data_IF_312370802109
#
_entry.id   IF_312370802109
#
_cell.length_a   1.000
_cell.length_b   1.000
_cell.length_c   1.000
_cell.angle_alpha   90.00
_cell.angle_beta   90.00
_cell.angle_gamma   90.00
#
_symmetry.space_group_name_H-M   'P 1'
#
loop_
_entity.id
_entity.type
_entity.pdbx_description
1 polymer ?
#
# COMPACT_ATOMS: atom_id res chain seq x y z
N UNK A 1 -14.58 -7.07 16.85
CA UNK A 1 -15.12 -5.82 17.32
C UNK A 1 -13.63 -4.95 17.65
N UNK A 2 -13.29 -5.58 18.39
CA UNK A 2 -11.82 -4.82 18.55
C UNK A 2 -10.65 -4.57 18.04
N UNK A 3 -10.47 -4.77 16.64
CA UNK A 3 -9.57 -4.45 15.41
C UNK A 3 -10.56 -3.36 14.54
N UNK A 4 -11.70 -3.68 14.41
CA UNK A 4 -12.29 -2.43 13.58
C UNK A 4 -11.97 -1.37 14.18
N UNK A 5 -12.33 -1.40 15.55
CA UNK A 5 -12.30 -0.11 16.54
C UNK A 5 -10.84 0.51 16.71
N UNK A 6 -9.91 -0.16 16.87
CA UNK A 6 -8.66 0.24 16.12
C UNK A 6 -8.32 0.59 15.43
N UNK A 7 -9.26 0.29 14.02
CA UNK A 7 -8.56 0.88 12.53
C UNK A 7 -9.68 1.94 12.88
N UNK A 8 -10.74 2.33 13.16
CA UNK A 8 -11.37 3.67 12.86
C UNK A 8 -10.67 4.41 13.52
N UNK A 9 -10.21 4.18 14.85
CA UNK A 9 -9.63 5.06 16.02
C UNK A 9 -7.79 5.37 15.18
N UNK A 10 -7.24 4.63 14.60
CA UNK A 10 -6.12 4.89 13.66
C UNK A 10 -6.24 5.86 12.32
N UNK A 11 -7.21 5.97 11.81
CA UNK A 11 -7.89 6.45 10.80
C UNK A 11 -8.24 7.69 11.60
N UNK A 12 -9.34 8.05 12.23
CA UNK A 12 -9.05 9.05 12.74
C UNK A 12 -8.10 10.00 13.13
N UNK A 13 -7.08 8.95 14.49
CA UNK A 13 -5.89 9.63 15.12
C UNK A 13 -5.29 10.09 13.57
N UNK A 14 -4.37 9.48 12.15
CA UNK A 14 -3.79 9.36 11.47
C UNK A 14 -4.48 11.38 11.00
N UNK A 15 -5.94 10.79 10.54
CA UNK A 15 -6.14 12.23 10.07
C UNK A 15 -6.02 13.55 10.89
N UNK A 16 -6.24 13.26 11.82
CA UNK A 16 -6.32 14.37 12.96
C UNK A 16 -4.67 14.68 13.00
N UNK A 17 -3.76 13.77 13.10
CA UNK A 17 -2.40 14.19 13.23
C UNK A 17 -1.66 14.86 11.91
N UNK A 18 -2.04 14.09 10.80
CA UNK A 18 -2.19 15.02 9.42
C UNK A 18 -2.46 16.33 9.53
N UNK A 19 -3.76 16.81 9.62
CA UNK A 19 -4.05 18.23 9.57
C UNK A 19 -3.31 18.77 10.94
N UNK A 20 -3.50 18.43 11.92
CA UNK A 20 -2.95 19.28 13.20
C UNK A 20 -1.60 19.48 13.94
N UNK A 21 -0.77 18.21 13.61
CA UNK A 21 0.36 18.09 13.98
C UNK A 21 1.29 17.89 13.01
N UNK A 22 1.39 17.73 11.79
CA UNK A 22 2.03 17.38 10.64
C UNK A 22 2.92 18.99 10.44
N UNK A 23 3.80 19.15 9.88
CA UNK A 23 4.43 20.35 9.51
C UNK A 23 3.60 20.90 8.83
N UNK A 24 3.52 22.63 8.47
CA UNK A 24 2.95 23.24 7.75
C UNK A 24 3.21 23.38 6.42
N UNK A 25 1.88 23.41 5.47
CA UNK A 25 2.13 23.41 4.12
C UNK A 25 3.37 23.90 3.64
N UNK A 26 4.22 24.01 2.18
CA UNK A 26 5.47 24.37 2.03
C UNK A 26 4.25 25.41 0.61
N UNK A 27 4.32 26.22 0.20
CA UNK A 27 3.95 26.72 -1.24
C UNK A 27 4.62 26.21 -2.04
N UNK A 28 5.26 25.66 -2.40
CA UNK A 28 5.65 24.57 -3.64
C UNK A 28 5.84 23.55 -3.66
N UNK A 29 4.71 22.70 -2.70
CA UNK A 29 4.12 21.59 -2.43
C UNK A 29 3.10 20.64 -3.69
N UNK A 30 2.54 22.53 -4.33
CA UNK A 30 1.97 21.33 -5.50
C UNK A 30 2.66 21.49 -6.38
N UNK A 31 3.60 22.20 -6.82
CA UNK A 31 4.73 21.86 -8.04
C UNK A 31 5.56 20.76 -7.71
N UNK A 32 6.14 20.41 -6.40
CA UNK A 32 6.73 19.57 -6.38
C UNK A 32 5.70 18.22 -6.77
N UNK A 33 4.56 18.33 -6.42
CA UNK A 33 3.64 17.00 -6.75
C UNK A 33 2.82 16.88 -7.98
N UNK A 34 3.39 18.04 -8.97
CA UNK A 34 3.37 18.13 -10.33
C UNK A 34 4.67 17.51 -10.59
N UNK A 35 5.46 18.45 -10.50
CA UNK A 35 7.21 17.84 -10.89
C UNK A 35 7.43 15.90 -11.04
N UNK A 36 7.19 15.47 -10.01
CA UNK A 36 6.78 14.03 -9.33
C UNK A 36 6.18 13.14 -10.16
N UNK A 37 4.66 14.14 -10.47
CA UNK A 37 4.07 13.11 -11.27
C UNK A 37 4.36 13.21 -12.74
N UNK A 38 5.20 14.34 -13.53
CA UNK A 38 5.10 14.69 -14.88
C UNK A 38 6.95 14.15 -15.04
N UNK A 39 7.70 13.30 -14.39
CA UNK A 39 8.86 13.30 -14.64
C UNK A 39 10.45 14.15 -14.05
N UNK A 40 10.21 15.18 -13.50
CA UNK A 40 11.24 16.14 -13.45
C UNK A 40 11.45 16.55 -12.80
N UNK A 41 12.80 15.76 -12.47
CA UNK A 41 13.25 14.90 -11.52
C UNK A 41 14.56 15.44 -11.08
N UNK A 42 15.09 16.28 -11.99
CA UNK A 42 16.70 16.91 -11.63
C UNK A 42 16.92 17.79 -10.71
N UNK A 43 15.69 18.01 -9.77
CA UNK A 43 16.53 18.69 -8.71
C UNK A 43 15.71 18.03 -7.15
N UNK A 44 15.05 17.39 -7.39
CA UNK A 44 14.07 16.25 -6.16
C UNK A 44 15.31 15.13 -5.82
N UNK A 45 15.18 15.32 -4.56
CA UNK A 45 16.17 14.15 -3.62
C UNK A 45 15.66 13.01 -3.94
N UNK A 46 16.36 11.46 -4.73
CA UNK A 46 15.88 10.20 -5.39
C UNK A 46 15.15 9.88 -4.28
N UNK A 47 15.08 9.80 -2.56
CA UNK A 47 14.60 9.39 -2.13
C UNK A 47 13.11 9.59 -2.11
N UNK A 48 12.58 10.81 -2.06
CA UNK A 48 11.19 11.82 -2.22
C UNK A 48 10.88 11.07 -3.45
N UNK A 49 11.79 11.25 -4.69
CA UNK A 49 11.69 10.67 -5.94
C UNK A 49 10.75 9.00 -5.43
N UNK A 50 11.93 8.17 -5.11
CA UNK A 50 11.60 6.70 -5.03
C UNK A 50 10.39 6.67 -4.03
N UNK A 51 10.25 7.45 -2.97
CA UNK A 51 8.84 7.24 -1.77
C UNK A 51 7.55 7.16 -2.64
N UNK A 52 7.61 8.53 -3.48
CA UNK A 52 6.55 8.64 -3.84
C UNK A 52 5.90 7.52 -4.90
N UNK A 53 7.08 7.36 -5.78
CA UNK A 53 6.63 5.80 -6.77
C UNK A 53 6.21 4.69 -6.13
N UNK A 54 7.21 4.72 -4.85
CA UNK A 54 6.72 3.92 -4.28
C UNK A 54 5.20 3.38 -3.61
N UNK A 55 4.61 4.66 -3.38
CA UNK A 55 3.12 4.66 -3.05
C UNK A 55 2.46 4.37 -3.87
N UNK A 56 2.73 4.37 -5.13
CA UNK A 56 1.92 3.74 -6.43
C UNK A 56 2.06 2.51 -6.62
N UNK A 57 3.11 1.78 -6.20
CA UNK A 57 3.23 0.09 -5.85
C UNK A 57 2.44 -0.35 -5.16
N UNK A 58 1.80 0.87 -3.77
CA UNK A 58 1.27 -0.07 -2.46
C UNK A 58 -0.28 -0.54 -3.45
N UNK A 59 -0.66 0.74 -3.99
CA UNK A 59 -2.04 0.33 -4.25
C UNK A 59 -2.34 -0.60 -5.58
N UNK A 60 -1.17 -1.24 -6.21
CA UNK A 60 -1.56 -2.14 -7.17
C UNK A 60 -1.53 -3.79 -5.90
N UNK A 61 -0.63 -3.89 -5.15
CA UNK A 61 -0.68 -4.67 -4.34
C UNK A 61 -2.05 -4.86 -3.46
N UNK A 62 -2.18 -3.68 -2.83
CA UNK A 62 -3.88 -3.69 -2.38
C UNK A 62 -4.54 -3.91 -2.84
N UNK A 63 -4.95 -3.87 -4.68
CA UNK A 63 -5.98 -3.79 -5.62
C UNK A 63 -5.77 -5.35 -5.52
N UNK A 64 -4.92 -5.45 -5.66
CA UNK A 64 -4.89 -7.64 -5.90
C UNK A 64 -5.10 -8.16 -4.58
N UNK A 65 -5.09 -7.43 -3.63
CA UNK A 65 -5.53 -8.31 -2.59
C UNK A 65 -7.19 -8.28 -2.08
N UNK A 66 -7.60 -6.53 -2.25
CA UNK A 66 -8.71 -5.88 -1.61
C UNK A 66 -9.94 -6.36 -2.57
N UNK A 67 -9.56 -6.19 -3.89
CA UNK A 67 -10.94 -6.87 -5.01
C UNK A 67 -10.80 -8.50 -5.18
N UNK A 68 -10.52 -9.34 -4.67
CA UNK A 68 -10.26 -10.30 -4.70
C UNK A 68 -11.76 -11.01 -3.05
N UNK A 69 -10.62 -9.88 -1.93
CA UNK A 69 -11.33 -9.99 -0.64
C UNK A 69 -13.30 -9.57 -0.37
N UNK A 70 -13.22 -8.24 -1.40
CA UNK A 70 -14.28 -7.57 -1.66
C UNK A 70 -15.34 -8.24 -2.16
N UNK A 71 -15.18 -9.11 -2.70
CA UNK A 71 -16.74 -10.31 -3.88
C UNK A 71 -17.65 -10.64 -2.46
N UNK A 72 -17.15 -11.20 -1.26
CA UNK A 72 -18.17 -11.27 -0.58
C UNK A 72 -18.65 -10.40 0.27
N UNK A 73 -18.39 -9.38 0.21
CA UNK A 73 -18.53 -7.87 0.77
C UNK A 73 -19.85 -7.23 0.72
N UNK A 74 -20.44 -6.42 2.03
CA UNK A 74 -21.66 -5.78 1.52
C UNK A 74 -21.04 -4.30 0.75
N UNK A 75 -19.49 -4.11 0.96
CA UNK A 75 -19.21 -2.80 0.45
C UNK A 75 -18.18 -2.88 -0.23
N UNK A 76 -17.94 -2.75 -1.86
CA UNK A 76 -17.05 -2.77 -3.09
C UNK A 76 -16.22 -2.28 -2.63
N UNK A 77 -15.11 -2.94 -2.67
CA UNK A 77 -13.58 -2.27 -2.19
C UNK A 77 -12.75 -1.25 -3.61
N UNK A 78 -13.52 -1.56 -4.60
CA UNK A 78 -12.61 -0.80 -6.22
C UNK A 78 -12.26 0.72 -6.08
N UNK A 79 -13.56 1.71 -5.49
CA UNK A 79 -13.07 2.85 -5.37
C UNK A 79 -11.90 3.52 -3.98
N UNK A 80 -12.04 2.22 -3.00
CA UNK A 80 -11.02 3.11 -1.89
C UNK A 80 -9.72 2.17 -2.35
N UNK A 81 -9.51 0.86 -3.25
CA UNK A 81 -8.38 0.60 -3.95
C UNK A 81 -7.98 2.10 -4.87
N UNK A 82 -8.68 2.17 -5.77
CA UNK A 82 -8.42 3.35 -6.39
C UNK A 82 -7.93 4.58 -5.72
N UNK A 83 -8.92 4.87 -5.04
CA UNK A 83 -8.54 6.28 -4.07
C UNK A 83 -6.75 6.31 -3.70
N UNK A 84 -6.52 4.90 -2.54
CA UNK A 84 -5.50 4.90 -2.39
C UNK A 84 -3.98 5.39 -3.36
N UNK A 85 -4.73 4.99 -4.78
CA UNK A 85 -3.92 6.05 -5.38
C UNK A 85 -3.36 7.16 -5.38
N UNK A 86 -3.69 8.19 -4.69
CA UNK A 86 -3.94 9.37 -4.28
C UNK A 86 -4.01 10.28 -2.38
N UNK A 87 -4.46 8.93 -2.55
CA UNK A 87 -4.19 9.57 -0.45
C UNK A 87 -4.12 7.99 0.44
N UNK A 88 -3.77 7.33 -0.65
CA UNK A 88 -2.75 6.32 0.33
C UNK A 88 -3.66 5.46 1.64
N UNK A 89 -3.14 5.33 2.97
CA UNK A 89 -4.14 4.56 4.05
C UNK A 89 -5.04 4.93 4.37
N UNK A 90 -4.96 6.55 4.27
CA UNK A 90 -6.50 7.08 4.39
C UNK A 90 -7.82 6.80 3.28
N UNK A 91 -7.58 6.39 2.20
CA UNK A 91 -8.91 5.72 1.60
C UNK A 91 -8.67 4.30 1.97
N UNK A 92 -7.54 3.67 2.22
CA UNK A 92 -7.77 2.12 2.63
C UNK A 92 -8.47 1.47 4.03
N UNK A 93 -7.89 2.13 5.36
CA UNK A 93 -8.88 2.41 6.56
C UNK A 93 -9.89 2.46 6.28
N UNK A 94 -10.72 3.08 6.20
CA UNK A 94 -12.36 3.16 6.23
C UNK A 94 -12.67 2.18 5.68
N UNK A 95 -12.07 0.90 4.38
CA UNK A 95 -12.57 -0.26 4.01
C UNK A 95 -12.03 -1.02 5.04
N UNK A 96 -11.47 -1.48 4.99
CA UNK A 96 -10.54 -2.23 6.42
C UNK A 96 -11.76 -2.58 7.72
N UNK A 97 -12.18 -1.11 7.83
CA UNK A 97 -12.91 -0.92 9.51
C UNK A 97 -14.03 -1.56 9.27
N UNK A 98 -14.59 -1.31 7.79
CA UNK A 98 -16.25 -1.69 7.70
C UNK A 98 -16.09 -2.91 6.99
N UNK A 99 -15.53 -3.59 5.84
CA UNK A 99 -15.46 -5.30 5.50
C UNK A 99 -15.06 -5.97 7.06
N UNK A 100 -15.61 -7.42 6.40
CA UNK A 100 -15.46 -8.37 7.49
C UNK A 100 -14.54 -9.09 6.57
N UNK A 101 -13.57 -9.91 7.84
CA UNK A 101 -12.57 -10.58 6.95
C UNK A 101 -13.51 -12.18 6.03
N UNK A 102 -12.76 -11.93 5.16
CA UNK A 102 -13.14 -13.23 3.98
C UNK A 102 -11.81 -14.45 3.76
N UNK A 103 -12.26 -15.40 4.49
CA UNK A 103 -11.62 -16.22 4.55
C UNK A 103 -11.61 -17.36 3.31
N UNK A 104 -12.75 -17.35 2.41
CA UNK A 104 -13.06 -18.06 1.31
C UNK A 104 -13.42 -17.46 0.44
N UNK A 105 -13.17 -17.73 -1.36
CA UNK A 105 -13.30 -17.38 -2.29
C UNK A 105 -14.98 -18.15 -2.75
N UNK A 106 -15.53 -17.32 -3.51
CA UNK A 106 -16.96 -18.14 -3.64
C UNK A 106 -17.09 -17.42 -5.11
N UNK A 107 -17.30 -18.64 -5.98
CA UNK A 107 -18.16 -18.44 -7.81
C UNK A 107 -16.59 -18.38 -8.38
N UNK A 108 -16.95 -18.11 -9.98
CA UNK A 108 -15.73 -18.07 -10.50
C UNK A 108 -14.95 -16.59 -10.97
N UNK A 109 -14.26 -16.89 -11.54
CA UNK A 109 -13.02 -16.23 -12.00
C UNK A 109 -13.56 -15.09 -13.24
N UNK A 110 -13.80 -13.94 -13.35
CA UNK A 110 -13.59 -12.90 -14.46
C UNK A 110 -12.46 -12.56 -14.62
N UNK A 111 -12.75 -12.28 -15.69
CA UNK A 111 -11.19 -11.42 -16.42
C UNK A 111 -10.39 -10.73 -15.37
N UNK A 112 -10.89 -10.20 -14.86
CA UNK A 112 -10.75 -8.38 -13.72
C UNK A 112 -9.81 -9.56 -12.37
N UNK A 113 -10.62 -10.79 -12.25
CA UNK A 113 -9.83 -11.57 -10.76
C UNK A 113 -8.72 -12.08 -11.07
N UNK A 114 -8.71 -12.96 -12.40
CA UNK A 114 -7.70 -13.84 -13.16
C UNK A 114 -6.48 -12.70 -13.51
N UNK A 115 -6.61 -11.54 -13.66
CA UNK A 115 -5.21 -10.19 -14.10
C UNK A 115 -4.94 -10.24 -12.55
N UNK A 116 -6.04 -10.18 -11.35
CA UNK A 116 -5.68 -9.63 -9.65
C UNK A 116 -4.66 -10.67 -8.97
N UNK A 117 -5.17 -11.73 -9.90
CA UNK A 117 -4.99 -13.60 -9.13
C UNK A 117 -3.31 -13.57 -9.87
N UNK A 118 -3.10 -13.08 -11.44
CA UNK A 118 -1.50 -13.40 -11.58
C UNK A 118 -0.28 -12.81 -10.91
N UNK A 119 0.71 -13.66 -10.86
CA UNK A 119 2.08 -13.24 -10.75
C UNK A 119 3.00 -12.45 -11.24
N UNK A 120 2.21 -12.01 -12.23
CA UNK A 120 2.91 -10.89 -13.26
C UNK A 120 2.94 -9.90 -12.26
N UNK A 121 1.70 -9.60 -11.83
CA UNK A 121 1.56 -8.28 -11.02
C UNK A 121 2.10 -7.96 -9.29
N UNK A 122 2.99 -9.18 -9.38
CA UNK A 122 3.80 -9.31 -8.48
C UNK A 122 5.25 -9.40 -8.64
N UNK A 123 5.61 -9.62 -10.14
CA UNK A 123 6.70 -9.49 -10.37
C UNK A 123 6.67 -8.14 -10.68
N UNK A 124 5.91 -7.20 -11.56
CA UNK A 124 5.90 -5.88 -11.97
C UNK A 124 6.07 -5.19 -10.42
N UNK A 125 5.30 -5.29 -9.51
CA UNK A 125 5.79 -4.53 -8.29
C UNK A 125 6.98 -4.78 -7.70
N UNK A 126 7.42 -5.94 -7.99
CA UNK A 126 8.69 -6.58 -6.93
C UNK A 126 10.20 -5.63 -7.40
N UNK A 127 9.83 -5.83 -9.23
CA UNK A 127 11.04 -4.91 -10.34
C UNK A 127 11.21 -3.85 -9.80
N UNK A 128 9.70 -3.39 -10.35
CA UNK A 128 9.65 -1.72 -10.13
C UNK A 128 9.91 -1.35 -8.43
N UNK A 129 9.59 -2.13 -7.45
CA UNK A 129 9.89 -1.74 -6.14
C UNK A 129 11.70 -1.99 -6.05
N UNK A 130 11.86 -2.94 -6.31
CA UNK A 130 14.01 -3.34 -6.28
C UNK A 130 14.70 -1.95 -6.71
N UNK A 131 13.89 -1.74 -8.42
CA UNK A 131 14.66 -0.39 -8.91
C UNK A 131 14.54 0.94 -7.85
N UNK A 132 12.93 0.99 -7.58
CA UNK A 132 13.36 2.38 -6.92
C UNK A 132 13.99 2.59 -5.30
N UNK A 133 13.45 1.40 -4.91
CA UNK A 133 14.37 1.29 -3.59
C UNK A 133 16.43 1.42 -3.44
N UNK A 134 16.59 0.46 -4.76
CA UNK A 134 18.12 0.60 -5.21
C UNK A 134 18.67 2.34 -5.20
N UNK A 135 17.70 2.90 -6.37
CA UNK A 135 17.68 4.26 -6.84
C UNK A 135 17.85 5.27 -5.38
N UNK A 136 16.77 5.37 -4.56
CA UNK A 136 16.55 5.81 -3.47
C UNK A 136 17.66 6.00 -2.68
N UNK A 137 17.89 4.53 -1.97
CA UNK A 137 19.31 4.74 -1.63
C UNK A 137 20.97 4.41 -1.75
N UNK A 138 20.82 4.36 -3.05
CA UNK A 138 22.14 4.98 -3.56
C UNK A 138 22.36 5.99 -4.56
N UNK A 139 21.48 6.91 -4.32
CA UNK A 139 21.20 8.67 -4.98
C UNK A 139 20.74 9.52 -4.07
N UNK A 140 20.07 8.61 -3.00
CA UNK A 140 19.23 9.49 -2.08
C UNK A 140 20.33 10.46 -1.15
N UNK A 141 20.12 11.72 -0.74
CA UNK A 141 20.58 12.51 0.38
C UNK A 141 19.52 12.23 1.58
N UNK A 142 20.02 11.84 2.21
CA UNK A 142 19.73 11.14 3.48
C UNK A 142 19.65 12.59 4.27
N UNK A 143 20.35 13.44 4.90
CA UNK A 143 20.41 14.49 5.49
C UNK A 143 19.21 15.99 5.21
N UNK A 144 19.25 15.34 3.46
CA UNK A 144 18.36 16.80 3.37
C UNK A 144 16.66 15.68 3.49
N UNK A 145 16.50 14.64 2.85
CA UNK A 145 15.19 14.10 3.02
C UNK A 145 14.98 13.86 4.88
N UNK A 146 15.36 14.39 5.53
CA UNK A 146 15.53 13.78 6.66
C UNK A 146 14.86 15.72 7.13
N UNK A 147 15.66 16.43 6.60
CA UNK A 147 15.21 17.86 7.03
C UNK A 147 13.91 18.18 6.08
N UNK A 148 13.45 17.71 4.69
CA UNK A 148 12.41 17.86 4.61
C UNK A 148 11.09 16.84 4.57
N UNK A 149 11.47 16.14 5.25
CA UNK A 149 10.67 15.17 6.33
C UNK A 149 10.04 16.02 7.47
N UNK A 150 10.81 16.91 8.14
CA UNK A 150 10.56 17.34 9.19
C UNK A 150 10.07 19.14 8.94
N UNK A 151 9.72 19.28 7.87
CA UNK A 151 9.73 20.86 7.13
C UNK A 151 8.36 20.52 6.32
N UNK A 152 8.35 19.48 5.40
CA UNK A 152 6.88 19.37 4.43
C UNK A 152 6.39 18.46 4.85
N UNK A 153 4.69 18.90 4.81
CA UNK A 153 3.91 18.27 5.00
C UNK A 153 3.94 16.90 4.10
N UNK A 154 3.88 17.31 3.07
CA UNK A 154 3.68 16.42 1.96
C UNK A 154 4.37 14.52 2.14
N UNK A 155 5.60 15.18 2.24
CA UNK A 155 6.59 14.54 2.80
C UNK A 155 6.79 13.72 3.68
N UNK A 156 6.36 13.94 5.13
CA UNK A 156 5.89 13.62 6.05
C UNK A 156 4.92 12.86 6.10
N UNK A 157 3.72 13.23 5.90
CA UNK A 157 2.34 12.35 5.84
C UNK A 157 2.89 11.22 5.02
N UNK A 158 3.17 11.61 4.03
CA UNK A 158 3.51 10.50 2.69
C UNK A 158 4.30 9.07 3.48
N UNK A 159 5.26 9.84 4.26
CA UNK A 159 6.40 8.92 4.72
C UNK A 159 5.78 7.80 5.58
N UNK A 160 4.78 8.38 6.27
CA UNK A 160 4.03 7.73 7.26
C UNK A 160 3.48 7.10 6.97
N UNK A 161 2.37 7.47 5.52
CA UNK A 161 1.01 6.45 5.09
C UNK A 161 1.85 5.46 4.49
N UNK A 162 3.09 5.58 3.87
CA UNK A 162 4.09 4.42 3.40
C UNK A 162 3.85 3.09 4.27
N UNK A 163 4.57 3.74 5.90
CA UNK A 163 4.82 2.90 6.77
C UNK A 163 3.53 2.05 7.59
N UNK A 164 2.25 2.87 7.63
CA UNK A 164 1.37 2.44 7.49
C UNK A 164 0.66 1.22 6.86
N UNK A 165 0.49 1.59 5.41
CA UNK A 165 0.57 1.10 4.32
C UNK A 165 1.02 -0.28 4.54
N UNK A 166 2.26 -0.40 5.12
CA UNK A 166 3.14 -1.34 5.63
C UNK A 166 2.76 -2.53 6.60
N UNK A 167 2.22 -1.97 7.64
CA UNK A 167 1.79 -2.41 9.07
C UNK A 167 0.64 -2.85 8.64
N UNK A 168 -1.05 -2.29 7.59
CA UNK A 168 -1.88 -2.34 7.57
C UNK A 168 -1.77 -4.14 6.60
N UNK A 169 -0.78 -4.25 5.54
CA UNK A 169 -0.76 -4.96 4.72
C UNK A 169 -1.25 -6.74 5.16
N UNK A 170 -0.19 -7.08 6.50
CA UNK A 170 -0.90 -8.22 7.28
C UNK A 170 -1.85 -8.79 7.47
N UNK A 171 -3.10 -7.57 7.64
CA UNK A 171 -4.65 -7.94 7.62
C UNK A 171 -5.38 -8.50 6.62
N UNK A 172 -4.78 -7.98 5.56
CA UNK A 172 -5.09 -8.45 4.09
C UNK A 172 -4.13 -10.03 3.61
N UNK A 173 -3.13 -9.93 3.64
CA UNK A 173 -2.55 -11.39 3.68
C UNK A 173 -2.92 -12.44 4.67
N UNK A 174 -3.54 -12.09 6.00
CA UNK A 174 -4.02 -13.18 6.60
C UNK A 174 -4.83 -13.61 6.25
N UNK A 175 -6.08 -13.04 5.34
CA UNK A 175 -6.61 -13.40 4.58
C UNK A 175 -7.07 -14.32 3.55
N UNK A 176 -5.85 -13.88 2.51
CA UNK A 176 -5.52 -14.39 1.37
C UNK A 176 -4.94 -15.65 1.59
N UNK A 177 -3.97 -15.50 2.28
CA UNK A 177 -3.12 -17.19 2.60
C UNK A 177 -4.58 -17.67 3.04
N UNK A 178 -5.24 -17.59 4.21
CA UNK A 178 -6.53 -18.24 4.74
C UNK A 178 -7.27 -18.79 3.55
N UNK A 179 -7.77 -17.93 2.62
CA UNK A 179 -8.07 -18.32 1.45
C UNK A 179 -7.87 -19.36 0.20
N UNK A 180 -6.21 -19.65 0.28
CA UNK A 180 -5.38 -20.51 -0.49
C UNK A 180 -5.12 -21.20 0.13
N UNK A 181 -5.23 -21.88 1.36
CA UNK A 181 -4.78 -22.99 2.39
C UNK A 181 -3.54 -23.23 2.87
N UNK A 182 -2.85 -21.87 2.48
CA UNK A 182 -1.61 -21.53 2.95
C UNK A 182 -1.38 -21.69 4.59
N UNK A 183 -1.18 -22.75 5.17
CA UNK A 183 -1.36 -22.86 6.72
C UNK A 183 0.56 -22.58 7.32
N UNK A 184 1.77 -22.15 6.60
CA UNK A 184 2.63 -22.13 7.13
C UNK A 184 2.64 -20.63 7.93
N UNK A 185 2.68 -21.10 9.17
CA UNK A 185 2.76 -20.09 10.53
C UNK A 185 3.86 -19.11 10.23
N UNK A 186 4.89 -19.63 9.58
CA UNK A 186 6.47 -18.29 9.60
C UNK A 186 6.40 -17.52 8.21
N UNK A 187 5.29 -17.87 7.40
CA UNK A 187 5.47 -17.42 6.14
C UNK A 187 4.50 -15.70 6.04
N UNK A 188 3.68 -15.30 6.99
CA UNK A 188 2.87 -14.06 7.02
C UNK A 188 4.18 -12.89 7.85
N UNK A 189 4.45 -13.31 9.24
CA UNK A 189 5.61 -12.83 9.55
C UNK A 189 7.00 -12.34 8.52
N UNK A 190 7.16 -13.33 7.50
CA UNK A 190 8.54 -13.58 6.37
C UNK A 190 8.28 -12.14 5.29
N UNK A 191 6.78 -12.17 5.29
CA UNK A 191 6.34 -11.54 3.92
C UNK A 191 5.81 -10.29 4.16
N UNK A 192 5.66 -9.96 5.68
CA UNK A 192 5.56 -8.70 6.38
C UNK A 192 6.74 -8.06 7.01
N UNK A 193 7.89 -8.76 7.51
CA UNK A 193 9.03 -7.99 7.62
C UNK A 193 9.48 -7.16 6.34
N UNK A 194 9.10 -7.18 5.27
CA UNK A 194 10.41 -6.69 4.31
C UNK A 194 9.02 -5.67 3.60
N UNK A 195 8.66 -4.33 3.79
CA UNK A 195 7.76 -3.40 3.40
C UNK A 195 7.77 -3.94 2.05
N UNK A 196 6.38 -3.71 1.23
CA UNK A 196 6.37 -4.00 -0.23
C UNK A 196 6.71 -5.30 -1.05
N UNK A 197 7.96 -5.51 -0.90
CA UNK A 197 9.14 -6.59 -1.40
C UNK A 197 8.54 -7.70 -0.88
N UNK A 198 8.15 -7.96 0.35
CA UNK A 198 7.36 -9.27 1.09
C UNK A 198 6.23 -9.65 0.40
N UNK A 199 5.18 -8.58 0.30
CA UNK A 199 4.10 -9.05 -0.36
C UNK A 199 4.36 -8.88 -1.75
N UNK A 200 4.91 -8.57 -2.17
CA UNK A 200 4.72 -8.74 -3.71
C UNK A 200 5.43 -10.05 -4.39
N UNK A 201 6.69 -10.85 -3.48
CA UNK A 201 7.17 -11.76 -3.89
C UNK A 201 6.34 -12.80 -3.59
N UNK A 202 5.08 -12.71 -2.10
CA UNK A 202 3.48 -13.25 -1.98
C UNK A 202 3.11 -13.48 -3.11
N UNK A 203 2.79 -12.50 -3.63
CA UNK A 203 1.71 -12.19 -4.90
C UNK A 203 1.94 -13.47 -6.58
N UNK A 204 3.05 -13.19 -5.94
CA UNK A 204 4.10 -14.38 -7.13
C UNK A 204 4.02 -15.76 -7.07
N UNK A 205 4.18 -16.09 -5.04
CA UNK A 205 4.47 -17.60 -5.32
C UNK A 205 3.19 -18.33 -4.74
N UNK A 206 1.77 -17.45 -4.36
CA UNK A 206 0.94 -17.31 -3.81
C UNK A 206 0.00 -18.57 -4.62
N UNK A 207 -0.45 -19.85 -4.34
CA UNK A 207 -1.42 -20.93 -5.11
C UNK A 207 -2.46 -20.15 -5.85
N UNK A 208 -2.61 -20.29 -7.07
CA UNK A 208 -4.33 -19.68 -7.77
C UNK A 208 -5.52 -19.87 -7.07
N UNK A 209 -6.06 -19.17 -6.77
CA UNK A 209 -7.15 -19.12 -6.22
C UNK A 209 -8.06 -20.77 -7.22
N UNK A 210 -8.92 -21.60 -6.39
CA UNK A 210 -9.48 -22.77 -7.05
C UNK A 210 -10.98 -22.04 -7.51
N UNK A 211 -11.63 -22.38 -8.36
CA UNK A 211 -12.83 -22.10 -8.94
C UNK A 211 -13.65 -23.16 -8.43
N UNK A 212 -14.28 -23.02 -7.29
CA UNK A 212 -15.19 -23.87 -6.60
C UNK A 212 -16.78 -23.51 -7.60
#
# INVERSE_FOLDING_TARGET
MLTKIILGLLWLGFGLYAFLLAPPDQPDTVNLIIDLSTGKWQYINPLIIALFNLMGVWPLIYTSLLIIDGRDQKIIAWPFTFASFAVGAFAILPYLTLRQSNSNFTGKKNLVIKLLDSPWLGVIALITAAILIAYGLINGNWSDFWHQWQTSRFIHVMSLDFCLLTLLCPILLQDDLTRRGLKNPFLLPVISLLPLIGPAIYLIIRPRLGEN
#
